data_IF_411835708572
#
_entry.id   IF_411835708572
#
_cell.length_a   1.000
_cell.length_b   1.000
_cell.length_c   1.000
_cell.angle_alpha   90.00
_cell.angle_beta   90.00
_cell.angle_gamma   90.00
#
_symmetry.space_group_name_H-M   'P 1'
#
loop_
_entity.id
_entity.type
_entity.pdbx_description
1 polymer ?
#
# COMPACT_ATOMS: atom_id res chain seq x y z
N UNK A 1 -60.35 19.98 -2.03
CA UNK A 1 -59.46 19.98 -0.64
C UNK A 1 -58.24 18.86 -1.30
N UNK A 2 -57.73 19.74 -1.85
CA UNK A 2 -56.43 18.56 -2.62
C UNK A 2 -55.09 19.01 -1.86
N UNK A 3 -54.36 18.66 -0.89
CA UNK A 3 -53.03 18.99 -0.47
C UNK A 3 -52.39 18.55 -1.36
N UNK A 4 -51.04 19.72 -2.35
CA UNK A 4 -50.27 19.27 -3.08
C UNK A 4 -49.05 19.01 -2.04
N UNK A 5 -48.63 17.67 -2.09
CA UNK A 5 -47.35 17.31 -1.75
C UNK A 5 -46.45 17.84 -2.38
N UNK A 6 -45.44 18.55 -2.29
CA UNK A 6 -44.46 19.22 -2.97
C UNK A 6 -43.41 18.03 -3.16
N UNK A 7 -42.79 17.62 -4.17
CA UNK A 7 -41.44 17.31 -4.54
C UNK A 7 -40.35 17.69 -3.93
N UNK A 8 -39.37 17.53 -3.42
CA UNK A 8 -37.96 18.15 -2.73
C UNK A 8 -37.55 17.70 -4.37
N UNK A 9 -36.83 19.39 -4.59
CA UNK A 9 -35.78 19.44 -5.91
C UNK A 9 -34.37 18.63 -5.52
N UNK A 10 -33.68 18.17 -6.39
CA UNK A 10 -32.57 17.62 -6.80
C UNK A 10 -31.64 18.75 -6.70
N UNK A 11 -31.19 19.24 -5.90
CA UNK A 11 -30.20 21.11 -5.47
C UNK A 11 -29.10 20.85 -4.38
N UNK A 12 -29.56 20.00 -3.69
CA UNK A 12 -28.77 19.82 -2.43
C UNK A 12 -27.72 19.11 -2.18
N UNK A 13 -26.82 18.51 -3.42
CA UNK A 13 -25.86 17.31 -3.02
C UNK A 13 -24.43 18.06 -3.49
N UNK A 14 -24.05 19.26 -3.25
CA UNK A 14 -22.78 20.07 -3.67
C UNK A 14 -22.62 20.67 -2.07
N UNK A 15 -21.75 20.11 -1.24
CA UNK A 15 -20.86 20.67 -0.08
C UNK A 15 -21.11 19.72 0.84
N UNK A 16 -20.45 18.52 1.02
CA UNK A 16 -19.90 17.70 2.25
C UNK A 16 -18.27 17.96 1.73
N UNK A 17 -17.57 18.91 1.80
CA UNK A 17 -16.25 18.90 1.93
C UNK A 17 -15.99 18.39 3.20
N UNK A 18 -14.70 17.29 2.40
CA UNK A 18 -13.87 16.03 3.77
C UNK A 18 -13.64 16.85 5.14
N UNK A 19 -14.03 16.69 6.56
CA UNK A 19 -13.13 17.34 6.94
C UNK A 19 -11.99 17.36 8.05
N UNK A 20 -11.62 18.43 7.62
CA UNK A 20 -10.28 19.23 7.67
C UNK A 20 -8.99 18.41 8.42
N UNK A 21 -10.12 17.73 9.03
CA UNK A 21 -8.83 17.00 10.18
C UNK A 21 -8.43 15.66 9.66
N UNK A 22 -8.92 15.11 8.72
CA UNK A 22 -8.15 14.48 8.04
C UNK A 22 -6.80 14.44 7.43
N UNK A 23 -6.57 15.57 6.83
CA UNK A 23 -5.61 16.05 6.14
C UNK A 23 -4.13 16.51 7.42
N UNK A 24 -4.83 16.84 9.09
CA UNK A 24 -4.02 16.83 9.65
C UNK A 24 -2.94 15.75 10.08
N UNK A 25 -3.37 14.60 10.25
CA UNK A 25 -2.75 13.28 10.66
C UNK A 25 -1.90 12.61 9.89
N UNK A 26 -2.23 13.18 8.70
CA UNK A 26 -0.98 12.21 7.84
C UNK A 26 0.45 12.76 7.51
N UNK A 27 0.24 14.24 7.91
CA UNK A 27 1.33 15.59 8.15
C UNK A 27 2.05 14.76 9.39
N UNK A 28 2.03 13.71 10.16
CA UNK A 28 3.19 13.61 11.43
C UNK A 28 4.09 12.08 11.01
N UNK A 29 4.09 11.73 9.85
CA UNK A 29 4.75 10.09 9.80
C UNK A 29 5.58 9.94 8.79
N UNK A 30 5.44 11.05 7.66
CA UNK A 30 6.55 11.08 6.59
C UNK A 30 7.61 12.04 6.71
N UNK A 31 8.50 10.91 7.31
CA UNK A 31 10.40 11.26 7.57
C UNK A 31 10.66 11.17 6.16
N UNK A 32 10.25 12.11 5.10
CA UNK A 32 11.22 12.27 3.97
C UNK A 32 12.34 11.71 4.61
N UNK A 33 12.98 10.33 3.73
CA UNK A 33 14.52 10.16 3.59
C UNK A 33 14.70 10.84 2.77
N UNK A 34 15.55 12.20 2.78
CA UNK A 34 16.38 12.81 2.28
C UNK A 34 17.23 11.78 2.19
N UNK A 35 17.49 11.50 0.66
CA UNK A 35 18.57 10.60 0.13
C UNK A 35 19.80 11.16 0.60
N UNK A 36 20.95 10.53 1.53
CA UNK A 36 21.94 11.52 1.75
C UNK A 36 22.53 11.55 0.49
N UNK A 37 22.50 13.06 0.34
CA UNK A 37 23.55 13.55 -0.72
C UNK A 37 24.54 13.00 -0.79
N UNK A 38 25.07 11.73 -1.58
CA UNK A 38 26.10 11.29 -1.70
C UNK A 38 27.07 12.37 -1.04
N UNK A 39 27.63 12.00 -0.24
CA UNK A 39 28.90 13.42 0.53
C UNK A 39 29.73 13.00 -0.85
N UNK A 40 30.24 13.73 -1.55
CA UNK A 40 31.81 13.89 -2.49
C UNK A 40 32.77 13.76 -0.86
N UNK A 41 33.25 12.74 -0.02
CA UNK A 41 33.95 12.44 0.79
C UNK A 41 34.64 11.32 0.40
N UNK A 42 35.73 11.34 0.16
CA UNK A 42 36.62 10.09 0.61
C UNK A 42 37.89 11.06 -0.23
N UNK A 43 38.46 11.75 0.79
CA UNK A 43 39.44 12.67 0.86
C UNK A 43 39.71 12.42 2.38
N UNK A 44 40.31 11.47 2.67
CA UNK A 44 41.07 10.59 3.89
C UNK A 44 42.57 9.53 3.48
N UNK A 45 43.18 10.02 3.25
CA UNK A 45 44.43 9.27 3.41
C UNK A 45 44.44 7.77 4.25
N UNK A 46 44.10 6.99 3.97
CA UNK A 46 45.06 5.25 4.45
C UNK A 46 45.74 5.08 3.83
N UNK A 47 46.73 5.00 4.45
CA UNK A 47 48.28 4.19 4.09
C UNK A 47 47.67 2.69 3.75
N UNK A 48 48.71 2.54 2.59
CA UNK A 48 48.67 1.50 1.71
C UNK A 48 49.17 -0.51 2.63
N UNK A 49 47.71 -0.85 2.94
CA UNK A 49 47.47 -2.32 3.24
C UNK A 49 46.87 -3.18 1.80
N UNK A 50 47.56 -3.01 0.94
CA UNK A 50 47.14 -4.14 -0.28
C UNK A 50 46.38 -5.50 0.37
N UNK A 51 45.24 -5.40 0.41
CA UNK A 51 44.03 -5.66 0.34
C UNK A 51 43.71 -5.74 -0.74
N UNK A 52 44.23 -7.16 -1.58
CA UNK A 52 43.68 -7.53 -3.00
C UNK A 52 42.49 -7.49 -3.68
N UNK A 53 41.62 -6.25 -3.56
CA UNK A 53 40.54 -5.30 -4.15
C UNK A 53 40.66 -6.08 -5.25
N UNK A 54 40.31 -7.20 -6.15
CA UNK A 54 39.33 -7.95 -7.25
C UNK A 54 39.05 -6.52 -7.79
N UNK A 55 39.68 -6.41 -8.69
CA UNK A 55 38.97 -5.32 -9.84
C UNK A 55 37.59 -5.52 -9.45
N UNK A 56 36.27 -4.42 -9.25
CA UNK A 56 35.22 -4.94 -9.63
C UNK A 56 35.38 -5.26 -11.46
N UNK A 57 34.33 -6.08 -11.80
CA UNK A 57 33.88 -6.93 -13.27
C UNK A 57 33.50 -6.21 -13.78
N UNK A 58 33.82 -5.83 -15.02
CA UNK A 58 33.60 -4.75 -16.18
C UNK A 58 31.86 -4.56 -16.57
N UNK A 59 31.25 -5.44 -15.83
CA UNK A 59 29.76 -5.17 -15.69
C UNK A 59 29.33 -3.89 -14.75
N UNK A 60 30.50 -4.46 -13.18
CA UNK A 60 29.66 -3.36 -12.18
C UNK A 60 30.65 -2.22 -12.34
N UNK A 61 31.36 -1.59 -13.21
CA UNK A 61 32.10 -0.52 -13.08
C UNK A 61 30.74 0.85 -13.60
N UNK A 62 30.33 0.75 -12.40
CA UNK A 62 29.20 2.43 -12.39
C UNK A 62 30.27 3.62 -12.94
N UNK A 63 30.07 4.29 -14.07
CA UNK A 63 30.86 4.85 -14.52
C UNK A 63 31.10 4.98 -16.07
N UNK A 64 30.71 6.16 -16.93
CA UNK A 64 31.06 6.47 -18.27
C UNK A 64 32.35 5.30 -19.19
N UNK A 65 31.52 4.04 -19.89
CA UNK A 65 31.69 3.11 -21.20
C UNK A 65 33.01 3.59 -21.53
N UNK A 66 34.21 4.16 -21.24
CA UNK A 66 35.15 4.64 -21.81
C UNK A 66 35.56 5.52 -23.37
N UNK A 67 34.43 4.82 -23.81
CA UNK A 67 34.22 4.75 -25.59
C UNK A 67 32.73 5.58 -26.09
N UNK A 68 31.85 5.68 -25.06
CA UNK A 68 30.70 5.97 -25.15
C UNK A 68 30.60 8.06 -25.79
N UNK A 69 30.19 8.08 -26.62
CA UNK A 69 29.79 9.68 -26.65
C UNK A 69 29.14 10.24 -25.98
N UNK A 70 28.89 11.70 -25.60
CA UNK A 70 28.09 12.34 -24.63
C UNK A 70 26.87 11.89 -24.63
N UNK A 71 26.14 11.68 -26.12
CA UNK A 71 25.25 11.54 -26.66
C UNK A 71 24.49 10.21 -26.27
N UNK A 72 25.61 8.94 -26.90
CA UNK A 72 24.84 8.02 -26.28
C UNK A 72 24.95 7.75 -24.38
N UNK A 73 25.59 8.14 -24.03
CA UNK A 73 25.84 8.33 -22.17
C UNK A 73 24.13 9.31 -21.90
N UNK A 74 23.94 10.42 -22.84
CA UNK A 74 22.98 10.87 -22.34
C UNK A 74 21.66 9.73 -22.90
N UNK A 75 21.70 9.08 -24.21
CA UNK A 75 20.68 7.89 -24.10
C UNK A 75 20.69 6.88 -23.43
N UNK A 76 21.63 6.47 -22.89
CA UNK A 76 21.73 5.60 -21.46
C UNK A 76 21.35 6.00 -20.62
N UNK A 77 21.33 7.14 -19.81
CA UNK A 77 20.80 7.63 -18.71
C UNK A 77 19.57 7.47 -18.76
N UNK A 78 18.68 8.00 -19.66
CA UNK A 78 17.59 8.09 -20.34
C UNK A 78 16.68 6.88 -20.10
N UNK A 79 17.24 5.42 -20.70
CA UNK A 79 16.87 4.44 -20.46
C UNK A 79 16.78 3.89 -19.47
N UNK A 80 17.95 4.22 -18.53
CA UNK A 80 17.78 3.77 -17.23
C UNK A 80 16.91 4.20 -15.54
N UNK A 81 16.73 5.36 -16.88
CA UNK A 81 15.93 6.14 -15.39
C UNK A 81 14.45 5.90 -15.99
N UNK A 82 13.78 5.88 -17.20
CA UNK A 82 12.74 4.91 -17.55
C UNK A 82 12.72 3.52 -16.92
N UNK A 83 13.66 3.06 -16.75
CA UNK A 83 13.60 1.25 -16.22
C UNK A 83 13.67 1.83 -14.74
N UNK A 84 13.97 2.42 -14.07
CA UNK A 84 14.12 2.51 -12.29
C UNK A 84 12.57 3.37 -12.42
N UNK A 85 11.80 4.04 -13.32
CA UNK A 85 10.44 4.33 -13.23
C UNK A 85 9.82 3.96 -13.37
N UNK A 86 9.63 2.43 -14.30
CA UNK A 86 8.83 1.48 -14.36
C UNK A 86 8.99 0.79 -12.94
N UNK A 87 10.44 -0.13 -12.55
CA UNK A 87 10.57 -0.45 -11.02
C UNK A 87 9.63 -0.43 -10.12
N UNK A 88 10.13 0.99 -10.20
CA UNK A 88 9.21 2.11 -8.77
C UNK A 88 7.84 1.93 -8.73
N UNK A 89 7.14 2.12 -10.37
CA UNK A 89 6.03 1.79 -10.81
C UNK A 89 5.09 0.66 -10.38
N UNK A 90 6.10 -0.45 -10.31
CA UNK A 90 5.67 -1.37 -10.12
C UNK A 90 5.80 -1.82 -8.75
N UNK A 91 6.84 -1.35 -8.00
CA UNK A 91 6.81 -1.89 -6.48
C UNK A 91 6.08 -1.36 -6.07
N UNK A 92 5.14 -0.22 -6.37
CA UNK A 92 4.54 0.93 -5.34
C UNK A 92 3.47 0.18 -5.49
N UNK A 93 2.67 -0.55 -6.91
CA UNK A 93 0.89 -1.32 -7.44
C UNK A 93 1.57 -2.37 -6.48
N UNK A 94 2.60 -3.02 -6.40
CA UNK A 94 2.83 -4.29 -5.57
C UNK A 94 2.45 -4.21 -3.70
N UNK A 95 3.13 -2.80 -3.22
CA UNK A 95 3.03 -2.50 -1.88
C UNK A 95 1.30 -2.43 -1.57
N UNK A 96 0.92 -1.17 -2.39
CA UNK A 96 -0.82 -1.45 -2.28
C UNK A 96 -1.81 -2.36 -2.02
N UNK A 97 -1.33 -3.26 -3.10
CA UNK A 97 -2.04 -5.00 -3.45
C UNK A 97 -1.37 -5.51 -2.02
N UNK A 98 -0.14 -5.57 -1.45
CA UNK A 98 -0.20 -6.20 -0.18
C UNK A 98 -1.05 -5.44 1.46
N UNK A 99 -1.23 -4.36 0.74
CA UNK A 99 -1.85 -3.72 2.14
C UNK A 99 -2.88 -4.17 1.87
N UNK A 100 -3.77 -4.01 0.55
CA UNK A 100 -5.43 -4.69 0.83
C UNK A 100 -5.27 -5.82 1.14
N UNK A 101 -4.51 -6.81 0.73
CA UNK A 101 -4.75 -8.15 1.14
C UNK A 101 -5.11 -7.82 2.58
N UNK A 102 -4.02 -7.53 3.78
CA UNK A 102 -3.38 -7.57 4.41
C UNK A 102 -5.05 -6.76 5.28
N UNK A 103 -5.69 -5.93 5.14
CA UNK A 103 -7.05 -5.31 5.45
C UNK A 103 -7.80 -6.70 5.41
N UNK A 104 -7.80 -7.24 4.11
CA UNK A 104 -8.78 -8.16 4.03
C UNK A 104 -8.86 -9.79 4.99
N UNK A 105 -7.33 -9.87 5.00
CA UNK A 105 -7.14 -11.13 5.84
C UNK A 105 -7.26 -10.94 7.29
N UNK A 106 -6.99 -9.27 7.74
CA UNK A 106 -7.47 -8.96 9.28
C UNK A 106 -9.15 -9.38 9.18
N UNK A 107 -9.96 -8.06 8.50
CA UNK A 107 -11.70 -8.48 8.47
C UNK A 107 -11.92 -10.13 8.74
N UNK A 108 -11.35 -10.84 7.66
CA UNK A 108 -11.56 -12.07 7.66
C UNK A 108 -10.76 -12.93 8.95
N UNK A 109 -9.93 -12.66 9.79
CA UNK A 109 -9.76 -13.63 10.78
C UNK A 109 -10.40 -12.68 11.91
N UNK A 110 -11.11 -11.31 12.27
CA UNK A 110 -11.36 -11.13 13.02
C UNK A 110 -13.12 -11.73 12.87
N UNK A 111 -13.89 -11.97 12.04
CA UNK A 111 -14.92 -12.63 11.83
C UNK A 111 -14.82 -13.79 11.92
N UNK A 112 -13.69 -14.56 11.44
CA UNK A 112 -13.74 -16.06 12.12
C UNK A 112 -13.86 -16.47 13.43
N UNK A 113 -12.52 -15.61 14.20
CA UNK A 113 -12.82 -15.93 15.73
C UNK A 113 -14.00 -15.68 16.27
N UNK A 114 -14.88 -14.28 15.90
CA UNK A 114 -15.97 -14.29 15.92
C UNK A 114 -17.05 -15.23 15.92
N UNK A 115 -17.15 -15.70 14.67
CA UNK A 115 -17.77 -17.19 14.81
C UNK A 115 -17.41 -18.25 15.73
N UNK A 116 -16.30 -18.56 15.41
CA UNK A 116 -15.72 -19.85 16.44
C UNK A 116 -16.38 -19.30 17.96
N UNK A 117 -16.02 -18.11 18.27
CA UNK A 117 -16.80 -18.02 19.31
C UNK A 117 -18.18 -18.28 19.66
N UNK A 118 -18.82 -17.89 18.93
CA UNK A 118 -20.49 -17.60 19.35
C UNK A 118 -20.79 -19.22 19.06
N UNK A 119 -20.17 -20.18 17.91
CA UNK A 119 -20.23 -21.33 18.04
C UNK A 119 -20.05 -22.09 19.09
N UNK A 120 -18.95 -22.40 19.59
CA UNK A 120 -18.85 -22.23 21.33
C UNK A 120 -19.44 -22.06 22.21
N UNK A 121 -19.87 -20.72 22.41
CA UNK A 121 -20.93 -20.50 23.14
C UNK A 121 -22.07 -21.36 23.33
N UNK A 122 -22.71 -21.15 22.17
CA UNK A 122 -23.87 -22.22 21.49
C UNK A 122 -23.93 -23.79 21.69
N UNK A 123 -22.84 -24.22 21.37
CA UNK A 123 -22.42 -25.45 22.27
C UNK A 123 -22.64 -26.06 23.62
N UNK A 124 -21.66 -24.96 24.13
CA UNK A 124 -21.99 -25.06 26.09
C UNK A 124 -23.17 -24.73 26.66
N UNK A 125 -24.29 -24.03 25.56
CA UNK A 125 -25.17 -23.36 26.46
C UNK A 125 -26.67 -24.44 25.84
N UNK A 126 -26.92 -24.89 24.38
CA UNK A 126 -27.46 -25.70 23.90
C UNK A 126 -27.33 -26.86 23.67
N UNK A 127 -25.93 -27.25 23.58
CA UNK A 127 -25.67 -29.08 23.44
C UNK A 127 -25.19 -29.72 24.56
N UNK A 128 -24.62 -29.17 25.35
CA UNK A 128 -24.00 -30.04 26.64
C UNK A 128 -24.93 -30.70 27.78
N UNK A 129 -24.44 -31.93 27.12
CA UNK A 129 -25.36 -32.47 28.21
C UNK A 129 -24.53 -32.68 29.64
N UNK A 130 -23.52 -32.73 30.11
CA UNK A 130 -22.56 -32.58 31.07
C UNK A 130 -21.66 -31.07 31.75
N UNK A 131 -22.06 -31.18 32.98
CA UNK A 131 -21.29 -29.45 33.16
C UNK A 131 -19.98 -29.75 32.66
N UNK A 132 -19.28 -30.98 32.48
CA UNK A 132 -17.65 -31.00 32.04
C UNK A 132 -17.16 -30.01 30.42
N UNK A 133 -18.50 -30.94 29.75
CA UNK A 133 -18.55 -30.71 28.15
C UNK A 133 -18.82 -28.48 28.25
N UNK A 134 -19.78 -28.09 29.35
CA UNK A 134 -20.30 -26.88 29.11
C UNK A 134 -19.02 -26.31 29.60
N UNK A 135 -17.82 -26.92 30.43
CA UNK A 135 -16.83 -26.18 31.00
C UNK A 135 -16.11 -25.81 29.46
N UNK A 136 -15.37 -27.10 28.93
CA UNK A 136 -14.45 -27.04 28.60
C UNK A 136 -15.05 -26.09 26.92
N UNK A 137 -16.47 -25.84 26.66
CA UNK A 137 -16.92 -25.45 25.27
C UNK A 137 -16.85 -24.31 25.77
N UNK A 138 -16.77 -23.45 27.43
CA UNK A 138 -16.86 -22.25 27.29
C UNK A 138 -15.51 -21.67 27.28
N UNK A 139 -14.36 -21.90 27.62
CA UNK A 139 -12.93 -22.69 27.47
C UNK A 139 -12.28 -22.13 26.33
N UNK A 140 -13.00 -22.80 25.43
CA UNK A 140 -13.12 -22.69 23.74
C UNK A 140 -13.44 -21.26 23.12
N UNK A 141 -14.61 -20.43 24.01
CA UNK A 141 -15.38 -19.45 23.42
C UNK A 141 -14.35 -18.46 23.98
N UNK A 142 -14.04 -18.42 25.19
CA UNK A 142 -13.18 -17.57 25.82
C UNK A 142 -12.37 -17.35 25.01
N UNK A 143 -11.36 -18.32 25.17
CA UNK A 143 -10.21 -18.87 24.00
C UNK A 143 -10.17 -17.70 22.51
N UNK A 144 -11.40 -17.91 21.66
CA UNK A 144 -11.25 -17.15 20.43
C UNK A 144 -11.93 -15.80 21.17
N UNK A 145 -12.79 -15.68 21.88
CA UNK A 145 -12.63 -14.15 22.27
C UNK A 145 -11.45 -13.43 22.21
N UNK A 146 -10.57 -13.92 23.43
CA UNK A 146 -9.25 -13.36 23.34
C UNK A 146 -8.34 -13.20 21.98
N UNK A 147 -8.44 -13.98 20.88
CA UNK A 147 -7.79 -14.21 19.81
C UNK A 147 -8.66 -12.94 19.06
N UNK A 148 -9.64 -12.95 18.92
CA UNK A 148 -10.29 -12.01 18.12
C UNK A 148 -10.08 -10.44 18.23
N UNK A 149 -9.90 -10.47 20.25
CA UNK A 149 -9.48 -9.19 20.78
C UNK A 149 -8.10 -8.85 20.39
N UNK A 150 -7.06 -9.53 20.34
CA UNK A 150 -5.79 -9.42 19.68
C UNK A 150 -5.54 -9.32 18.81
N UNK A 151 -6.35 -10.08 17.67
CA UNK A 151 -6.77 -9.54 16.28
C UNK A 151 -6.99 -8.03 15.81
N UNK A 152 -8.38 -7.85 16.76
CA UNK A 152 -9.03 -6.43 16.64
C UNK A 152 -7.95 -5.17 16.72
N UNK A 153 -7.27 -5.44 17.94
CA UNK A 153 -6.05 -4.38 18.47
C UNK A 153 -4.92 -4.15 17.95
N UNK A 154 -4.10 -5.16 16.81
CA UNK A 154 -3.51 -5.17 15.96
C UNK A 154 -3.93 -4.83 15.13
N UNK A 155 -5.18 -5.08 14.72
CA UNK A 155 -5.72 -4.45 12.95
C UNK A 155 -6.09 -2.66 13.37
N UNK A 156 -6.52 -2.53 14.58
CA UNK A 156 -6.86 -0.85 14.95
C UNK A 156 -5.67 -0.02 14.90
N UNK A 157 -4.43 -1.10 15.25
CA UNK A 157 -2.83 -0.41 15.47
C UNK A 157 -2.31 -0.11 14.15
N UNK A 158 -2.47 -0.87 12.71
CA UNK A 158 -1.45 -0.98 12.09
C UNK A 158 -2.11 -0.41 10.83
N UNK A 159 -3.96 -0.75 10.87
CA UNK A 159 -4.94 -0.59 9.53
C UNK A 159 -4.56 0.92 9.20
N UNK A 160 -5.18 1.34 7.86
CA UNK A 160 -5.04 2.88 7.53
C UNK A 160 -6.94 2.66 7.92
N UNK A 161 -6.87 4.52 8.44
CA UNK A 161 -8.27 4.57 9.14
C UNK A 161 -9.34 4.59 7.95
N UNK A 162 -8.98 4.59 6.77
CA UNK A 162 -9.93 5.05 5.82
C UNK A 162 -10.37 3.79 5.38
N UNK A 163 -10.10 2.54 5.32
CA UNK A 163 -10.04 1.07 4.77
C UNK A 163 -10.59 0.59 6.45
N UNK A 164 -10.01 0.88 7.23
CA UNK A 164 -10.87 0.16 8.82
C UNK A 164 -12.42 0.46 9.11
N UNK A 165 -12.59 1.55 8.50
CA UNK A 165 -13.85 1.96 9.28
C UNK A 165 -15.07 1.85 7.33
N UNK A 166 -15.41 0.45 7.38
CA UNK A 166 -16.50 0.08 6.31
C UNK A 166 -17.90 0.71 6.76
N UNK A 167 -18.36 1.33 6.34
CA UNK A 167 -19.46 2.34 6.83
C UNK A 167 -20.62 1.15 6.22
N UNK A 168 -21.66 1.30 7.16
CA UNK A 168 -23.03 -0.18 7.04
C UNK A 168 -23.44 0.28 4.95
N UNK A 169 -23.55 -0.92 4.40
CA UNK A 169 -24.12 -0.79 2.99
C UNK A 169 -22.83 -0.49 1.98
N UNK A 170 -21.60 -0.70 2.34
CA UNK A 170 -20.49 -0.60 1.43
C UNK A 170 -19.60 -1.36 2.35
N UNK A 171 -18.58 -2.07 0.64
CA UNK A 171 -17.77 -3.31 1.06
C UNK A 171 -16.10 -2.38 1.31
N UNK A 172 -15.26 -3.34 1.33
CA UNK A 172 -13.72 -3.14 1.78
C UNK A 172 -13.58 -2.62 0.44
N UNK A 173 -13.21 -2.98 -0.90
CA UNK A 173 -13.66 -2.96 -2.02
C UNK A 173 -14.16 -0.83 -2.65
N UNK A 174 -14.84 -1.16 -2.24
CA UNK A 174 -15.28 0.46 -2.32
C UNK A 174 -14.60 1.32 -1.46
N UNK A 175 -14.00 1.04 -1.03
CA UNK A 175 -13.18 1.76 0.24
C UNK A 175 -11.32 1.89 -0.46
N UNK A 176 -11.43 0.68 -0.63
CA UNK A 176 -9.67 0.72 -1.54
C UNK A 176 -10.20 2.15 -3.06
N UNK A 177 -11.58 1.84 -3.50
CA UNK A 177 -11.53 2.48 -4.80
C UNK A 177 -10.74 4.18 -4.22
N UNK A 178 -11.89 4.36 -3.04
CA UNK A 178 -12.14 5.65 -2.71
C UNK A 178 -10.54 6.49 -2.03
N UNK A 179 -9.70 5.26 -1.72
CA UNK A 179 -8.23 5.73 -1.10
C UNK A 179 -7.42 5.61 -2.25
N UNK A 180 -7.63 4.78 -3.56
CA UNK A 180 -6.58 4.95 -4.44
C UNK A 180 -6.88 5.90 -5.14
N UNK A 181 -8.43 6.77 -4.93
CA UNK A 181 -8.69 8.23 -5.83
C UNK A 181 -7.99 9.13 -4.87
N UNK A 182 -7.73 9.44 -3.29
CA UNK A 182 -7.11 9.75 -2.79
C UNK A 182 -5.74 10.00 -2.74
N UNK A 183 -4.93 8.78 -3.20
CA UNK A 183 -3.63 8.81 -3.09
C UNK A 183 -3.24 9.60 -4.83
N UNK A 184 -3.96 9.17 -5.35
CA UNK A 184 -3.65 9.83 -6.78
C UNK A 184 -3.57 10.93 -6.93
N UNK A 185 -4.19 11.92 -5.89
CA UNK A 185 -4.44 13.46 -6.10
C UNK A 185 -3.41 13.69 -4.43
N UNK A 186 -2.86 12.97 -3.95
CA UNK A 186 -1.73 13.56 -2.73
C UNK A 186 -0.82 13.36 -3.44
N UNK A 187 -0.06 12.53 -4.69
CA UNK A 187 0.87 12.57 -5.22
C UNK A 187 1.47 13.58 -5.94
N UNK A 188 0.30 14.44 -6.46
CA UNK A 188 0.42 15.87 -7.07
C UNK A 188 0.97 15.32 -8.49
N UNK A 189 1.69 14.19 -9.14
CA UNK A 189 2.39 13.80 -9.98
C UNK A 189 1.10 13.37 -10.83
N UNK A 190 0.06 13.41 -11.98
CA UNK A 190 -0.18 12.25 -13.12
C UNK A 190 0.82 11.20 -13.23
N UNK A 191 0.57 10.29 -12.39
CA UNK A 191 1.13 9.03 -12.73
C UNK A 191 1.16 8.73 -14.71
N UNK A 192 -0.06 8.78 -15.05
CA UNK A 192 -0.13 8.80 -16.61
C UNK A 192 0.41 9.65 -17.45
N UNK A 193 0.48 11.23 -17.13
CA UNK A 193 1.56 11.66 -17.81
C UNK A 193 2.43 11.87 -17.59
N UNK A 194 3.42 11.48 -16.68
CA UNK A 194 4.79 11.48 -16.42
C UNK A 194 5.80 10.13 -16.39
N UNK A 195 4.71 9.24 -17.17
CA UNK A 195 5.24 7.38 -17.22
C UNK A 195 5.49 7.69 -18.01
N UNK A 196 6.89 7.41 -18.38
CA UNK A 196 7.53 7.73 -19.90
C UNK A 196 7.30 6.59 -20.67
N UNK A 197 7.19 6.74 -22.40
CA UNK A 197 6.39 6.00 -23.26
C UNK A 197 7.41 4.57 -22.97
N UNK A 198 6.34 3.44 -23.13
CA UNK A 198 6.50 2.05 -23.34
C UNK A 198 7.33 1.77 -24.38
N UNK A 199 9.05 1.18 -24.94
CA UNK A 199 9.04 0.95 -26.02
C UNK A 199 9.35 -0.71 -25.64
N UNK A 200 9.04 -1.22 -26.35
CA UNK A 200 9.14 -2.33 -26.36
C UNK A 200 10.43 -3.34 -27.17
N UNK A 201 11.18 -3.79 -26.22
CA UNK A 201 12.40 -3.75 -27.11
C UNK A 201 12.69 -4.91 -27.66
N UNK A 202 11.58 -6.19 -28.36
CA UNK A 202 10.98 -6.93 -28.96
C UNK A 202 10.42 -6.82 -29.96
N UNK A 203 9.81 -5.42 -30.21
CA UNK A 203 9.57 -4.67 -31.64
C UNK A 203 10.93 -4.33 -32.07
N UNK A 204 11.89 -4.97 -33.09
CA UNK A 204 12.24 -4.16 -34.07
C UNK A 204 11.58 -3.47 -34.99
N UNK A 205 12.04 -2.61 -35.20
CA UNK A 205 11.47 -1.84 -36.46
C UNK A 205 10.47 -0.66 -36.08
N UNK A 206 9.53 -0.66 -35.38
CA UNK A 206 8.39 0.58 -35.17
C UNK A 206 9.47 2.22 -35.03
N UNK A 207 10.20 2.46 -36.10
CA UNK A 207 10.51 4.04 -36.39
C UNK A 207 9.38 4.74 -36.17
N UNK A 208 9.29 5.71 -35.58
CA UNK A 208 8.81 7.14 -35.23
C UNK A 208 8.28 7.70 -36.62
N UNK A 209 7.73 7.49 -37.20
CA UNK A 209 6.73 7.98 -38.71
C UNK A 209 5.46 7.91 -39.01
N UNK A 210 4.76 8.87 -37.69
CA UNK A 210 3.63 9.37 -38.52
C UNK A 210 3.67 11.02 -37.93
#
# INVERSE_FOLDING_TARGET
DIDEEQDPTVEDMEDSALPTEVLAYQAQSVKVYKAPALAANNSLAIEEEEVGIKADGWIWKAGRLENMSAKEIEEWEETENRVQWFRAEADFERWQEQIEIKHADFQRVIASFTYYRDAWMRLSSQYSWTPGHCAYAREHSDMFESLRMDAQAKYDHCGIDILKNVRPGHTLADRILLWHAGEEKMFSFDRWASRPDFHDPTIRGATSEL
#
